data_IF_944440686494
#
_entry.id   IF_944440686494
#
_cell.length_a   1.000
_cell.length_b   1.000
_cell.length_c   1.000
_cell.angle_alpha   90.00
_cell.angle_beta   90.00
_cell.angle_gamma   90.00
#
_symmetry.space_group_name_H-M   'P 1'
#
loop_
_entity.id
_entity.type
_entity.pdbx_description
1 polymer ?
#
# COMPACT_ATOMS: atom_id res chain seq x y z
N UNK A 1 31.86 -1.06 13.49
CA UNK A 1 31.43 -2.55 13.69
C UNK A 1 30.63 -2.50 15.32
N UNK A 2 30.45 -1.57 16.09
CA UNK A 2 29.81 -1.98 17.63
C UNK A 2 28.07 -1.34 16.94
N UNK A 3 28.04 -0.49 16.65
CA UNK A 3 26.69 0.26 15.99
C UNK A 3 26.04 -0.65 14.92
N UNK A 4 26.57 -1.03 13.70
CA UNK A 4 26.41 -1.98 12.77
C UNK A 4 25.64 -2.90 13.70
N UNK A 5 26.15 -3.72 14.46
CA UNK A 5 25.47 -4.45 14.82
C UNK A 5 24.34 -4.61 15.58
N UNK A 6 24.27 -3.54 16.65
CA UNK A 6 23.00 -3.09 17.16
C UNK A 6 22.23 -2.53 16.11
N UNK A 7 22.45 -1.76 15.36
CA UNK A 7 21.37 -1.72 14.05
C UNK A 7 20.78 -2.40 13.41
N UNK A 8 21.61 -3.58 12.66
CA UNK A 8 21.63 -4.41 12.31
C UNK A 8 19.95 -5.57 12.88
N UNK A 9 19.99 -5.27 14.32
CA UNK A 9 18.98 -5.94 15.42
C UNK A 9 17.82 -5.31 15.04
N UNK A 10 18.02 -3.90 14.56
CA UNK A 10 16.61 -2.85 14.79
C UNK A 10 15.70 -3.80 13.35
N UNK A 11 16.41 -4.13 12.79
CA UNK A 11 15.78 -4.59 11.44
C UNK A 11 15.01 -6.04 11.14
N UNK A 12 13.98 -6.00 10.78
CA UNK A 12 13.15 -7.08 10.10
C UNK A 12 12.99 -7.25 8.86
N UNK A 13 12.90 -8.86 8.36
CA UNK A 13 12.29 -9.20 6.88
C UNK A 13 11.85 -8.46 6.25
N UNK A 14 10.62 -8.22 6.81
CA UNK A 14 9.06 -7.81 5.67
C UNK A 14 9.32 -6.30 5.91
N UNK A 15 10.05 -4.79 6.78
CA UNK A 15 10.65 -4.13 6.72
C UNK A 15 10.73 -3.63 5.41
N UNK A 16 11.31 -3.27 4.31
CA UNK A 16 11.26 -2.87 2.66
C UNK A 16 9.95 -3.15 2.21
N UNK A 17 9.45 -4.42 2.42
CA UNK A 17 8.22 -4.62 1.53
C UNK A 17 7.32 -3.63 0.95
N UNK A 18 6.81 -3.36 1.90
CA UNK A 18 5.44 -2.56 2.14
C UNK A 18 5.98 -1.39 1.02
N UNK A 19 7.00 -0.52 1.81
CA UNK A 19 7.36 0.56 1.04
C UNK A 19 7.87 0.51 -0.53
N UNK A 20 8.14 -0.49 -0.71
CA UNK A 20 8.57 -1.38 -1.87
C UNK A 20 7.68 -1.74 -3.02
N UNK A 21 6.72 -1.99 -2.70
CA UNK A 21 5.04 -2.51 -3.10
C UNK A 21 4.88 -1.47 -3.22
N UNK A 22 4.65 0.13 -3.00
CA UNK A 22 4.12 1.57 -3.06
C UNK A 22 5.06 1.70 -4.37
N UNK A 23 3.22 1.88 -5.94
CA UNK A 23 4.17 2.51 -7.54
C UNK A 23 4.75 3.57 -6.41
N UNK A 24 5.51 3.91 -7.93
CA UNK A 24 6.24 4.95 -8.29
C UNK A 24 5.11 5.87 -8.83
N UNK A 25 5.25 7.37 -8.51
CA UNK A 25 4.07 8.50 -9.00
C UNK A 25 4.39 8.63 -10.07
N UNK A 26 3.58 8.89 -11.30
CA UNK A 26 3.76 8.74 -12.56
C UNK A 26 4.22 9.72 -12.93
N UNK A 27 4.61 10.40 -14.03
CA UNK A 27 5.70 11.89 -14.46
C UNK A 27 4.71 13.04 -14.67
N UNK A 28 5.67 13.73 -14.09
CA UNK A 28 5.06 15.29 -14.20
C UNK A 28 3.43 15.28 -12.63
N UNK A 29 3.26 13.92 -12.32
CA UNK A 29 2.22 14.64 -11.07
C UNK A 29 3.14 14.72 -9.59
N UNK A 30 2.07 15.00 -8.84
CA UNK A 30 2.68 16.03 -7.32
C UNK A 30 3.07 17.07 -6.98
N UNK A 31 3.94 17.83 -8.15
CA UNK A 31 4.61 18.89 -8.80
C UNK A 31 4.32 19.89 -7.56
N UNK A 32 2.67 20.07 -7.63
CA UNK A 32 2.38 21.05 -6.67
C UNK A 32 2.54 21.09 -5.14
N UNK A 33 3.30 19.68 -4.76
CA UNK A 33 3.68 19.91 -3.60
C UNK A 33 4.42 20.97 -3.05
N UNK A 34 5.49 21.71 -3.75
CA UNK A 34 6.54 21.90 -4.11
C UNK A 34 6.46 23.91 -3.96
N UNK A 35 5.23 23.68 -4.32
CA UNK A 35 4.50 25.44 -4.38
C UNK A 35 3.24 25.34 -3.37
N UNK A 36 2.96 24.52 -2.05
CA UNK A 36 2.23 24.72 -1.17
C UNK A 36 2.85 24.95 0.03
N UNK A 37 2.46 24.97 1.38
CA UNK A 37 2.52 25.36 2.61
C UNK A 37 3.57 24.14 2.68
N UNK A 38 3.37 22.51 2.40
CA UNK A 38 4.34 21.53 2.75
C UNK A 38 5.90 21.97 2.39
N UNK A 39 5.74 23.01 1.99
CA UNK A 39 7.66 23.07 1.12
C UNK A 39 7.95 24.47 2.06
N UNK A 40 7.13 25.00 2.19
CA UNK A 40 7.36 26.14 4.07
C UNK A 40 7.92 25.42 4.98
N UNK A 41 6.83 24.39 5.22
CA UNK A 41 6.66 23.43 6.37
C UNK A 41 8.45 22.49 6.76
N UNK A 42 8.88 22.35 5.81
CA UNK A 42 9.53 21.44 5.46
C UNK A 42 10.99 22.47 5.48
N UNK A 43 11.03 24.10 4.77
CA UNK A 43 11.81 24.50 5.52
C UNK A 43 12.43 25.44 6.32
N UNK A 44 10.96 25.65 7.38
CA UNK A 44 11.43 26.36 8.48
C UNK A 44 10.37 26.11 9.64
N UNK A 45 9.16 24.91 9.27
CA UNK A 45 7.69 24.47 10.10
C UNK A 45 8.44 24.07 11.03
N UNK A 46 7.75 23.21 12.05
CA UNK A 46 8.09 22.85 12.96
C UNK A 46 6.93 21.71 13.34
N UNK A 47 6.73 20.64 14.40
CA UNK A 47 6.02 19.78 15.05
C UNK A 47 5.22 18.67 13.50
N UNK A 48 4.22 18.79 13.39
CA UNK A 48 3.12 17.58 12.92
C UNK A 48 2.86 18.72 11.50
N UNK A 49 2.99 17.92 10.29
CA UNK A 49 2.27 17.95 8.88
C UNK A 49 1.28 16.45 8.78
N UNK A 50 0.22 17.02 8.22
CA UNK A 50 -1.03 16.14 8.01
C UNK A 50 -1.15 16.14 6.48
N UNK A 51 -0.75 14.79 5.85
CA UNK A 51 -1.56 15.08 5.25
C UNK A 51 -2.73 14.17 4.96
N UNK A 52 -3.90 14.54 4.50
CA UNK A 52 -5.29 13.52 4.60
C UNK A 52 -5.83 13.43 3.34
N UNK A 53 -6.76 12.38 3.15
CA UNK A 53 -6.98 12.26 1.81
C UNK A 53 -8.09 10.96 1.99
N UNK A 54 -8.96 11.14 1.20
CA UNK A 54 -10.10 10.15 0.20
C UNK A 54 -9.32 8.91 0.05
N UNK A 55 -10.02 7.46 1.05
CA UNK A 55 -9.39 6.42 0.64
C UNK A 55 -9.39 6.07 -1.39
N UNK A 56 -7.78 5.64 -1.71
CA UNK A 56 -7.44 5.55 -2.77
C UNK A 56 -7.32 6.65 -3.73
N UNK A 57 -6.82 7.74 -2.66
CA UNK A 57 -6.40 9.25 -3.76
C UNK A 57 -5.10 9.43 -3.83
N UNK A 58 -4.12 8.38 -3.64
CA UNK A 58 -2.53 7.97 -3.94
C UNK A 58 -1.82 8.69 -2.53
N UNK A 59 -2.72 8.51 -1.56
CA UNK A 59 -1.35 9.20 -0.03
C UNK A 59 0.22 8.03 -0.23
N UNK A 60 -0.12 7.04 -0.16
CA UNK A 60 1.19 6.18 -0.24
C UNK A 60 2.11 6.84 -1.05
N UNK A 61 1.77 6.89 -2.59
CA UNK A 61 2.41 7.24 -3.73
C UNK A 61 2.67 9.01 -3.50
N UNK A 62 2.19 9.51 -2.44
CA UNK A 62 2.81 10.77 -2.26
C UNK A 62 3.58 10.91 -1.48
N UNK A 63 3.54 10.04 -0.38
CA UNK A 63 4.42 9.89 1.13
C UNK A 63 5.77 9.16 0.42
N UNK A 64 5.61 8.35 -0.62
CA UNK A 64 6.82 7.82 -0.96
C UNK A 64 7.43 8.97 -1.94
N UNK A 65 6.86 9.76 -2.64
CA UNK A 65 7.58 10.41 -3.54
C UNK A 65 8.33 11.59 -2.95
N UNK A 66 7.62 12.47 -2.21
CA UNK A 66 7.96 13.54 -1.28
C UNK A 66 9.10 12.78 -0.25
N UNK A 67 9.28 12.04 0.40
CA UNK A 67 10.46 11.16 1.40
C UNK A 67 11.66 11.43 0.38
N UNK A 68 11.35 10.72 -0.98
CA UNK A 68 12.69 10.48 -1.93
C UNK A 68 13.13 11.94 -2.85
N UNK A 69 12.46 12.78 -2.76
CA UNK A 69 12.32 13.73 -3.66
C UNK A 69 13.56 15.00 -3.60
N UNK A 70 13.95 15.57 -4.63
CA UNK A 70 15.29 16.02 -4.22
C UNK A 70 14.60 17.15 -3.55
N UNK A 71 14.18 18.07 -3.78
CA UNK A 71 13.56 19.05 -3.24
C UNK A 71 13.18 19.03 -2.20
N UNK A 72 12.70 18.15 -1.54
CA UNK A 72 12.45 18.02 -0.30
C UNK A 72 13.52 17.60 0.37
N UNK A 73 14.65 16.69 0.03
CA UNK A 73 16.04 16.68 0.44
C UNK A 73 16.99 18.43 0.89
N UNK A 74 16.68 19.22 -0.18
CA UNK A 74 17.46 20.31 -0.07
C UNK A 74 16.56 21.54 0.51
N UNK A 75 15.16 20.94 0.88
CA UNK A 75 14.43 22.21 1.81
C UNK A 75 14.92 21.83 3.36
N UNK A 76 14.70 20.47 3.66
CA UNK A 76 15.11 19.94 4.64
C UNK A 76 16.86 19.87 5.19
N UNK A 77 17.47 19.60 4.22
CA UNK A 77 18.64 19.79 4.52
C UNK A 77 19.23 21.52 5.18
N UNK A 78 18.20 22.34 4.05
CA UNK A 78 18.49 24.17 4.59
C UNK A 78 17.92 24.16 6.15
N UNK A 79 17.09 23.11 6.49
CA UNK A 79 16.65 23.12 8.01
C UNK A 79 17.67 22.69 8.99
N UNK A 80 17.89 21.74 8.54
CA UNK A 80 19.43 21.27 9.33
C UNK A 80 20.46 22.12 9.46
N UNK A 81 20.66 22.73 8.32
CA UNK A 81 21.91 23.34 8.40
C UNK A 81 23.29 22.80 7.70
N UNK A 82 23.15 21.41 7.63
CA UNK A 82 23.87 20.74 6.58
C UNK A 82 23.14 19.65 6.13
N UNK A 83 24.27 18.52 5.28
CA UNK A 83 23.50 17.46 4.94
C UNK A 83 23.82 16.35 5.80
N UNK A 84 25.04 16.08 6.47
CA UNK A 84 25.58 15.36 7.65
C UNK A 84 24.69 15.32 8.92
N UNK A 85 23.81 16.78 9.26
CA UNK A 85 23.20 16.74 10.23
C UNK A 85 21.50 16.17 9.98
N UNK A 86 21.36 16.24 8.41
CA UNK A 86 19.79 15.55 8.48
C UNK A 86 19.35 13.87 8.70
N UNK A 87 18.93 13.53 9.76
CA UNK A 87 18.51 12.52 9.51
C UNK A 87 16.69 12.39 8.78
N UNK A 88 16.75 11.24 7.67
CA UNK A 88 15.21 11.00 7.21
C UNK A 88 14.49 9.21 7.45
N UNK A 89 13.71 9.48 8.03
CA UNK A 89 13.51 8.12 8.02
C UNK A 89 12.18 7.61 7.84
N UNK A 90 12.00 6.57 7.56
CA UNK A 90 10.13 6.28 7.34
C UNK A 90 9.76 5.03 7.31
N UNK A 91 8.07 5.14 7.44
CA UNK A 91 7.70 3.66 7.95
C UNK A 91 6.45 4.28 7.35
N UNK A 92 5.66 2.76 6.61
CA UNK A 92 4.93 2.68 6.00
C UNK A 92 3.96 1.55 6.36
N UNK A 93 2.68 1.80 6.82
CA UNK A 93 1.78 0.83 7.90
C UNK A 93 1.14 -0.09 6.30
N UNK A 94 0.70 -1.30 6.96
CA UNK A 94 0.61 -2.05 5.79
C UNK A 94 -0.70 -2.88 6.49
N UNK A 95 -2.19 -2.93 6.51
CA UNK A 95 -3.15 -3.63 7.12
C UNK A 95 -2.85 -5.34 6.33
N UNK A 96 -2.27 -5.03 5.38
CA UNK A 96 -2.05 -6.79 4.50
C UNK A 96 -1.17 -7.25 4.71
N UNK A 97 0.07 -6.76 5.34
CA UNK A 97 1.21 -7.05 5.78
C UNK A 97 1.52 -8.19 7.29
N UNK A 98 2.59 -8.18 7.51
CA UNK A 98 2.49 -9.40 8.93
C UNK A 98 2.24 -8.53 10.06
N UNK A 99 2.13 -9.32 11.04
CA UNK A 99 1.82 -7.88 12.41
C UNK A 99 2.52 -6.99 12.94
N UNK A 100 4.14 -7.42 12.84
CA UNK A 100 4.68 -6.11 13.01
C UNK A 100 4.57 -4.81 11.86
N UNK A 101 4.26 -5.05 10.64
CA UNK A 101 4.18 -3.94 9.70
C UNK A 101 2.92 -2.87 10.01
N UNK A 102 2.46 -3.43 11.36
CA UNK A 102 0.58 -2.56 11.41
C UNK A 102 0.69 -2.58 12.91
N UNK A 103 2.14 -2.56 13.19
CA UNK A 103 2.50 -2.34 15.12
C UNK A 103 3.39 -1.39 15.55
N UNK A 104 2.89 -0.68 16.54
CA UNK A 104 3.74 -0.03 17.24
C UNK A 104 5.21 -0.22 17.30
N UNK A 105 5.53 -1.50 17.68
CA UNK A 105 7.29 -2.06 17.79
C UNK A 105 7.67 -1.90 15.83
N UNK A 106 6.75 -1.88 14.83
CA UNK A 106 7.38 -2.43 13.30
C UNK A 106 7.50 -0.84 13.16
N UNK A 107 7.03 0.25 13.81
CA UNK A 107 7.26 1.67 13.46
C UNK A 107 8.28 2.16 14.28
N UNK A 108 8.51 1.92 15.45
CA UNK A 108 9.55 2.46 16.07
C UNK A 108 11.01 1.91 15.61
N UNK A 109 10.59 0.52 15.55
CA UNK A 109 12.24 -0.42 14.54
C UNK A 109 12.23 0.43 13.10
N UNK A 110 11.62 0.90 12.67
CA UNK A 110 11.62 1.48 11.40
C UNK A 110 12.53 2.60 11.33
N UNK A 111 11.87 3.54 12.41
CA UNK A 111 11.89 5.07 12.22
C UNK A 111 13.87 4.99 13.05
N UNK A 112 13.99 3.72 13.86
CA UNK A 112 15.30 3.99 14.60
C UNK A 112 16.38 3.18 13.80
N UNK A 113 15.92 2.34 12.95
CA UNK A 113 17.00 1.66 12.04
C UNK A 113 17.39 2.51 10.96
N UNK A 114 16.41 3.42 10.39
CA UNK A 114 16.71 4.22 9.23
C UNK A 114 17.05 5.50 9.78
N UNK A 115 17.44 6.14 10.92
CA UNK A 115 18.13 6.86 11.34
C UNK A 115 19.23 6.49 11.84
N UNK A 116 19.72 5.44 12.76
CA UNK A 116 21.03 5.11 13.20
C UNK A 116 21.71 4.11 12.36
N UNK A 117 21.12 3.62 11.55
CA UNK A 117 21.93 3.25 10.02
C UNK A 117 22.63 4.46 9.18
N UNK A 118 22.37 5.61 8.90
CA UNK A 118 22.64 6.67 8.59
C UNK A 118 23.50 7.34 9.56
N UNK A 119 23.65 7.60 10.81
CA UNK A 119 24.17 8.48 12.02
C UNK A 119 24.37 7.47 12.94
N UNK A 120 25.48 6.33 12.74
CA UNK A 120 25.52 5.50 13.77
C UNK A 120 26.31 6.28 14.57
N UNK A 121 26.52 7.80 15.22
CA UNK A 121 27.10 8.20 15.77
C UNK A 121 26.07 8.28 16.91
N UNK A 122 24.82 8.41 16.94
CA UNK A 122 23.68 8.55 17.86
C UNK A 122 23.61 7.58 18.83
N UNK A 123 24.19 5.84 18.29
CA UNK A 123 23.33 4.58 18.94
C UNK A 123 24.02 4.83 20.34
N UNK A 124 25.27 5.71 21.17
CA UNK A 124 25.61 5.54 22.18
C UNK A 124 24.66 6.15 23.20
N UNK A 125 24.02 7.47 22.77
CA UNK A 125 23.21 8.34 23.33
C UNK A 125 21.50 7.65 23.58
N UNK A 126 21.16 6.92 22.15
CA UNK A 126 19.91 6.47 22.41
C UNK A 126 19.51 4.95 23.18
N UNK A 127 20.76 4.05 23.19
CA UNK A 127 20.80 2.56 23.49
C UNK A 127 22.20 2.54 24.33
N UNK A 128 22.81 3.07 25.60
CA UNK A 128 23.63 2.94 25.96
C UNK A 128 23.98 1.51 26.88
N UNK A 129 23.30 0.94 27.44
CA UNK A 129 23.11 -0.39 27.88
C UNK A 129 23.69 -1.53 26.84
N UNK A 130 23.07 -0.92 25.59
CA UNK A 130 23.40 -2.06 24.31
C UNK A 130 24.97 -1.45 23.88
N UNK A 131 25.56 -0.69 23.76
CA UNK A 131 26.85 0.01 23.19
C UNK A 131 27.83 -0.57 24.46
N UNK A 132 27.19 -0.48 25.81
CA UNK A 132 28.04 -0.72 26.97
C UNK A 132 28.14 -2.30 26.57
N UNK A 133 27.16 -3.11 26.44
CA UNK A 133 27.48 -4.56 26.16
C UNK A 133 27.92 -5.10 24.42
N UNK A 134 28.16 -4.39 23.69
CA UNK A 134 29.11 -4.43 22.29
C UNK A 134 30.09 -3.77 22.72
N UNK A 135 30.88 -2.69 23.26
CA UNK A 135 32.43 -2.42 23.75
C UNK A 135 32.53 -3.93 24.71
N UNK A 136 32.04 -4.29 25.40
CA UNK A 136 32.46 -5.36 25.95
C UNK A 136 32.18 -7.19 25.81
N UNK A 137 31.87 -7.38 24.34
CA UNK A 137 31.73 -8.36 23.85
C UNK A 137 31.09 -8.88 24.05
N UNK A 138 29.68 -8.22 24.56
CA UNK A 138 28.75 -9.49 24.95
C UNK A 138 27.78 -9.21 23.97
N UNK A 139 28.04 -9.64 22.47
CA UNK A 139 26.85 -9.60 21.73
C UNK A 139 25.67 -10.86 21.68
N UNK A 140 25.02 -10.82 22.47
CA UNK A 140 24.17 -11.81 22.51
C UNK A 140 22.99 -10.53 23.38
N UNK A 141 23.25 -10.00 24.36
CA UNK A 141 23.00 -8.91 24.87
C UNK A 141 22.75 -7.68 24.23
N UNK A 142 23.89 -7.57 23.06
CA UNK A 142 23.55 -6.50 22.64
C UNK A 142 22.86 -6.64 21.02
N UNK A 143 22.61 -7.68 20.86
CA UNK A 143 21.92 -7.97 19.52
C UNK A 143 20.30 -8.93 19.95
N UNK A 144 20.24 -8.66 21.52
CA UNK A 144 18.57 -9.43 21.84
C UNK A 144 17.79 -8.81 21.17
N UNK A 145 16.08 -9.42 20.86
CA UNK A 145 15.27 -8.60 20.66
C UNK A 145 14.79 -8.01 21.03
N UNK A 146 14.78 -6.65 20.49
CA UNK A 146 14.20 -5.12 21.08
C UNK A 146 12.57 -5.24 21.48
N UNK A 147 12.26 -4.88 22.77
CA UNK A 147 10.85 -4.87 23.55
C UNK A 147 10.77 -3.14 23.23
N UNK A 148 9.18 -2.78 22.98
CA UNK A 148 8.80 -1.91 22.80
C UNK A 148 9.02 -0.63 23.73
N UNK A 149 8.90 -1.31 25.06
CA UNK A 149 9.46 -0.25 26.30
C UNK A 149 10.53 0.19 25.71
N UNK A 150 12.03 -0.36 25.50
CA UNK A 150 13.21 -0.27 25.27
C UNK A 150 13.24 0.69 23.75
N UNK A 151 12.76 0.13 22.61
CA UNK A 151 12.58 1.07 21.40
C UNK A 151 11.66 2.29 21.80
N UNK A 152 10.94 2.39 22.39
CA UNK A 152 10.13 3.60 22.99
C UNK A 152 11.00 4.90 23.63
N UNK A 153 11.70 4.07 24.76
CA UNK A 153 12.69 5.11 25.45
C UNK A 153 14.02 5.24 24.32
N UNK A 154 14.08 4.89 23.73
CA UNK A 154 15.57 5.01 22.53
C UNK A 154 15.17 6.23 21.89
N UNK A 155 13.80 5.77 21.27
CA UNK A 155 12.68 7.17 20.51
C UNK A 155 13.11 8.65 21.44
N UNK A 156 12.41 8.60 22.60
CA UNK A 156 12.24 9.41 23.41
C UNK A 156 13.83 10.05 23.99
N UNK A 157 14.79 9.27 23.73
CA UNK A 157 15.93 9.92 23.63
C UNK A 157 16.68 10.78 22.62
N UNK A 158 16.01 10.61 21.43
CA UNK A 158 16.09 11.18 20.54
C UNK A 158 15.27 13.02 20.80
N UNK A 159 13.88 12.44 20.90
CA UNK A 159 13.36 14.02 21.33
C UNK A 159 13.84 14.58 22.04
N UNK A 160 14.21 14.33 22.99
CA UNK A 160 14.39 14.60 24.54
C UNK A 160 16.06 15.26 24.96
N UNK A 161 16.71 14.86 23.70
CA UNK A 161 18.58 15.09 24.14
C UNK A 161 18.49 16.74 23.70
N UNK A 162 19.48 17.61 24.51
CA UNK A 162 19.51 19.04 24.49
C UNK A 162 20.40 19.67 23.20
N UNK A 163 21.23 18.47 23.40
CA UNK A 163 22.46 18.91 22.54
C UNK A 163 22.54 17.56 21.20
N UNK A 164 21.52 17.30 20.39
CA UNK A 164 21.66 16.35 19.35
C UNK A 164 22.29 17.24 18.05
N UNK A 165 23.00 16.40 17.32
CA UNK A 165 23.66 17.57 16.32
C UNK A 165 22.88 16.78 14.83
N UNK A 166 21.87 16.72 15.22
CA UNK A 166 20.83 15.96 13.89
C UNK A 166 19.74 16.51 14.10
N UNK A 167 19.19 17.17 12.72
CA UNK A 167 17.57 17.45 12.77
C UNK A 167 17.05 16.21 11.92
N UNK A 168 15.99 16.03 12.40
CA UNK A 168 15.45 14.53 11.99
C UNK A 168 14.02 14.63 11.47
N UNK A 169 13.60 14.13 10.20
CA UNK A 169 12.23 14.16 9.39
C UNK A 169 11.82 12.64 9.46
N UNK A 170 10.64 12.60 10.42
CA UNK A 170 10.03 11.04 9.96
C UNK A 170 8.71 11.45 8.83
N UNK A 171 8.76 10.36 8.28
CA UNK A 171 7.22 10.42 7.16
C UNK A 171 6.90 9.56 7.71
N UNK A 172 5.77 9.13 8.13
CA UNK A 172 4.76 7.81 8.50
C UNK A 172 3.43 7.69 8.00
N UNK A 173 3.21 6.63 6.44
CA UNK A 173 2.38 6.78 5.65
C UNK A 173 1.17 5.57 6.47
N UNK A 174 0.13 6.10 6.42
CA UNK A 174 -1.27 5.20 6.88
C UNK A 174 -1.18 5.38 8.48
N UNK A 175 -1.31 5.87 9.25
CA UNK A 175 -1.85 5.80 10.77
C UNK A 175 -3.02 5.63 11.26
N UNK A 176 -4.00 5.21 9.77
CA UNK A 176 -5.10 4.57 9.75
C UNK A 176 -5.08 2.97 9.58
N UNK A 177 -3.89 2.87 9.05
CA UNK A 177 -3.93 1.55 8.66
C UNK A 177 -2.75 0.46 10.02
N UNK A 178 -2.45 1.66 11.07
CA UNK A 178 -2.46 1.12 13.16
C UNK A 178 -3.15 0.10 13.11
N UNK A 179 -3.31 -0.85 14.12
CA UNK A 179 -4.58 -2.00 14.19
C UNK A 179 -5.00 -1.98 15.89
N UNK A 180 -4.14 -0.70 16.61
CA UNK A 180 -4.47 -0.85 18.02
C UNK A 180 -4.87 0.89 18.25
N UNK A 181 -4.82 1.32 19.38
CA UNK A 181 -5.57 3.01 19.91
C UNK A 181 -4.93 3.60 19.16
N UNK A 182 -5.69 4.35 18.17
CA UNK A 182 -4.94 5.19 17.29
C UNK A 182 -4.69 7.23 17.92
N UNK A 183 -5.61 6.81 18.77
CA UNK A 183 -5.48 8.18 20.09
C UNK A 183 -4.22 8.31 21.14
N UNK A 184 -3.65 6.90 21.40
CA UNK A 184 -2.62 7.23 22.04
C UNK A 184 -1.51 7.19 21.13
N UNK A 185 -1.47 6.62 19.84
CA UNK A 185 -0.24 6.79 18.90
C UNK A 185 -0.68 8.56 18.49
N UNK A 186 -1.45 8.84 18.10
CA UNK A 186 -1.27 10.83 17.51
C UNK A 186 -1.08 11.28 18.84
N UNK A 187 -1.48 10.79 20.13
CA UNK A 187 -0.72 11.59 21.23
C UNK A 187 0.82 11.21 21.28
N UNK A 188 1.63 10.37 21.55
CA UNK A 188 2.78 9.66 21.49
C UNK A 188 3.63 10.56 20.31
N UNK A 189 3.14 10.60 18.83
CA UNK A 189 3.76 11.30 17.77
C UNK A 189 3.52 12.59 17.89
N UNK A 190 2.64 13.41 18.67
CA UNK A 190 2.22 15.27 18.83
C UNK A 190 3.60 15.44 19.85
N UNK A 191 3.59 14.52 20.97
CA UNK A 191 4.66 14.45 22.16
C UNK A 191 6.41 14.83 21.55
N UNK A 192 6.21 13.44 20.58
CA UNK A 192 7.23 14.15 20.10
C UNK A 192 8.02 14.76 19.13
N UNK A 193 6.98 15.07 18.57
CA UNK A 193 7.26 16.21 17.61
C UNK A 193 7.08 17.79 18.07
N UNK A 194 6.83 17.88 19.40
CA UNK A 194 7.30 19.25 19.98
C UNK A 194 8.90 18.97 20.13
N UNK A 195 9.68 18.43 19.81
CA UNK A 195 11.04 18.78 20.22
C UNK A 195 11.41 19.79 19.01
N UNK A 196 12.14 20.55 18.84
CA UNK A 196 12.62 21.33 18.01
C UNK A 196 13.19 20.68 16.81
N UNK A 197 13.94 19.55 17.11
CA UNK A 197 14.76 18.80 16.24
C UNK A 197 14.15 17.90 15.49
N UNK A 198 13.05 17.39 16.03
CA UNK A 198 12.22 16.72 15.21
C UNK A 198 10.58 17.32 13.92
N UNK A 199 10.36 16.69 13.06
CA UNK A 199 9.83 17.02 11.98
C UNK A 199 8.97 15.69 11.60
N UNK A 200 7.76 15.66 11.92
CA UNK A 200 6.83 14.74 11.36
C UNK A 200 6.00 15.00 10.45
N UNK A 201 5.56 14.13 9.01
CA UNK A 201 5.20 13.99 8.28
C UNK A 201 4.14 12.84 7.97
N UNK A 202 2.63 13.11 8.23
CA UNK A 202 2.15 11.93 8.84
C UNK A 202 1.15 11.57 7.51
N UNK A 203 0.76 10.74 7.26
CA UNK A 203 -0.43 10.72 6.34
C UNK A 203 -1.86 9.39 6.91
N UNK A 204 -2.98 9.87 6.67
CA UNK A 204 -4.47 9.12 7.16
C UNK A 204 -5.28 9.14 6.52
N UNK A 205 -6.32 8.75 6.61
CA UNK A 205 -7.74 9.01 6.14
C UNK A 205 -8.17 9.92 6.87
N UNK A 206 -9.31 11.31 6.89
CA UNK A 206 -9.61 11.85 7.62
C UNK A 206 -11.38 11.23 8.72
N UNK A 207 -10.78 10.57 9.25
CA UNK A 207 -11.38 9.55 10.28
C UNK A 207 -11.15 10.69 11.49
N UNK A 208 -12.18 10.86 12.46
CA UNK A 208 -12.12 11.87 13.75
C UNK A 208 -11.07 11.94 14.55
N UNK A 209 -11.00 10.81 14.88
CA UNK A 209 -9.32 11.02 15.68
C UNK A 209 -8.48 11.44 15.12
N UNK A 210 -7.97 11.74 13.74
CA UNK A 210 -7.00 12.19 13.59
C UNK A 210 -7.37 13.87 13.16
N UNK A 211 -8.73 13.97 12.86
CA UNK A 211 -9.06 15.29 12.66
C UNK A 211 -8.88 16.07 14.00
N UNK A 212 -9.70 15.34 15.43
CA UNK A 212 -9.10 16.38 16.56
C UNK A 212 -7.38 16.22 16.78
N UNK A 213 -6.88 15.24 16.32
CA UNK A 213 -5.40 15.12 17.08
C UNK A 213 -4.69 16.16 15.59
N UNK A 214 -5.02 16.37 14.58
CA UNK A 214 -4.02 16.88 13.48
C UNK A 214 -4.76 18.21 12.70
N UNK A 215 -6.33 18.45 12.75
CA UNK A 215 -7.21 18.88 11.93
C UNK A 215 -7.67 20.10 12.40
N UNK A 216 -6.66 20.74 13.65
CA UNK A 216 -6.99 22.16 14.48
C UNK A 216 -6.93 23.44 13.48
N UNK A 217 -7.35 24.31 13.54
CA UNK A 217 -7.22 25.91 12.47
C UNK A 217 -5.83 26.34 12.74
N UNK A 218 -4.56 25.94 13.69
CA UNK A 218 -3.65 26.16 14.04
C UNK A 218 -2.58 25.22 13.58
N UNK A 219 -2.67 24.14 12.72
CA UNK A 219 -2.01 22.54 12.45
C UNK A 219 -1.68 22.92 10.49
N UNK A 220 -0.40 22.60 10.13
CA UNK A 220 -0.13 22.41 8.83
C UNK A 220 -0.66 21.30 8.19
N UNK A 221 -1.82 20.65 7.52
CA UNK A 221 -2.45 20.03 6.82
C UNK A 221 -1.94 19.75 5.12
N UNK A 222 -2.67 18.85 5.15
CA UNK A 222 -2.84 18.66 3.17
C UNK A 222 -3.88 18.14 2.90
N UNK A 223 -5.22 18.24 2.11
CA UNK A 223 -6.22 17.59 1.73
C UNK A 223 -5.76 17.12 0.34
N UNK A 224 -5.00 15.99 -0.06
CA UNK A 224 -4.51 15.60 -1.18
C UNK A 224 -5.56 15.60 -2.17
N UNK A 225 -6.79 14.85 -2.17
CA UNK A 225 -8.07 14.55 -2.79
C UNK A 225 -8.33 15.95 -3.75
N UNK A 226 -8.42 17.08 -3.09
CA UNK A 226 -8.15 18.28 -3.59
C UNK A 226 -7.29 19.21 -4.77
N UNK A 227 -5.97 18.14 -4.79
CA UNK A 227 -4.83 18.62 -5.37
C UNK A 227 -4.92 17.96 -6.35
N UNK A 228 -4.91 16.90 -6.51
CA UNK A 228 -4.90 15.39 -7.29
C UNK A 228 -5.67 15.89 -8.97
N UNK A 229 -6.58 16.77 -9.04
CA UNK A 229 -7.15 17.02 -10.12
C UNK A 229 -6.23 17.26 -11.56
N UNK A 230 -5.44 17.96 -11.40
CA UNK A 230 -4.43 18.03 -12.89
C UNK A 230 -3.48 16.31 -12.71
N UNK A 231 -2.84 15.91 -11.85
CA UNK A 231 -2.42 14.43 -12.25
C UNK A 231 -3.25 13.37 -12.44
N UNK A 232 -4.16 13.45 -12.19
CA UNK A 232 -5.59 12.47 -12.41
C UNK A 232 -5.70 13.22 -13.51
N UNK A 233 -5.63 14.23 -14.74
CA UNK A 233 -5.77 14.44 -16.12
C UNK A 233 -4.89 13.81 -16.87
N UNK A 234 -3.64 14.39 -16.30
CA UNK A 234 -1.84 13.92 -16.77
C UNK A 234 -2.35 12.08 -16.96
N UNK A 235 -2.18 11.79 -16.13
CA UNK A 235 -2.57 10.08 -16.14
C UNK A 235 -3.47 9.84 -16.79
N UNK A 236 -4.60 10.18 -16.90
CA UNK A 236 -5.64 9.66 -17.75
C UNK A 236 -5.15 10.02 -19.28
N UNK A 237 -4.66 11.17 -19.77
CA UNK A 237 -4.30 11.39 -20.75
C UNK A 237 -3.12 10.41 -21.37
N UNK A 238 -2.21 10.52 -20.84
CA UNK A 238 -1.34 9.86 -21.03
C UNK A 238 -1.17 8.08 -21.06
N UNK A 239 -2.03 7.20 -20.11
CA UNK A 239 -2.61 5.90 -20.55
C UNK A 239 -3.30 5.82 -21.94
N UNK A 240 -4.78 6.45 -21.72
CA UNK A 240 -5.42 6.59 -23.12
C UNK A 240 -4.58 6.87 -24.51
N UNK A 241 -3.42 7.91 -24.69
CA UNK A 241 -2.84 8.36 -25.96
C UNK A 241 -1.63 7.02 -26.36
N UNK A 242 -1.51 6.16 -24.93
CA UNK A 242 -0.31 5.10 -25.78
C UNK A 242 -1.30 3.90 -26.39
N UNK A 243 -2.86 4.39 -26.38
CA UNK A 243 -3.38 3.31 -26.64
C UNK A 243 -3.50 3.49 -28.62
N UNK A 244 -2.88 2.14 -29.43
CA UNK A 244 -2.99 2.70 -30.85
C UNK A 244 -4.35 2.83 -31.59
N UNK A 245 -5.66 2.62 -30.95
CA UNK A 245 -6.41 3.17 -31.61
C UNK A 245 -6.97 4.12 -31.37
N UNK A 246 -6.86 5.00 -30.33
CA UNK A 246 -6.72 6.31 -29.23
C UNK A 246 -5.57 7.33 -30.43
N UNK A 247 -4.57 6.87 -30.75
CA UNK A 247 -3.74 7.73 -31.25
C UNK A 247 -4.27 7.46 -33.42
N UNK A 248 -5.08 6.87 -33.32
CA UNK A 248 -5.06 6.58 -34.60
C UNK A 248 -5.83 7.14 -35.47
N UNK A 249 -6.92 8.63 -34.39
CA UNK A 249 -7.86 9.22 -34.99
C UNK A 249 -7.89 10.65 -34.39
N UNK A 250 -7.87 11.53 -36.06
CA UNK A 250 -7.47 13.16 -35.45
C UNK A 250 -8.36 13.37 -36.64
N UNK A 251 -9.66 13.98 -36.15
CA UNK A 251 -10.16 14.96 -36.59
C UNK A 251 -10.48 15.93 -35.08
N UNK A 252 -11.19 17.37 -35.96
CA UNK A 252 -11.30 18.37 -35.17
C UNK A 252 -12.33 17.88 -33.71
N UNK A 253 -13.62 17.15 -34.21
CA UNK A 253 -14.67 16.75 -33.86
C UNK A 253 -13.99 15.41 -32.70
N UNK A 254 -13.56 14.50 -33.17
CA UNK A 254 -12.49 13.64 -32.47
C UNK A 254 -11.89 13.98 -30.79
N UNK A 255 -11.26 14.79 -31.10
CA UNK A 255 -10.35 15.85 -30.71
C UNK A 255 -11.18 16.48 -29.00
N UNK A 256 -12.11 16.63 -29.83
CA UNK A 256 -13.12 17.23 -28.55
C UNK A 256 -13.70 16.23 -27.76
N UNK A 257 -14.09 15.49 -28.58
CA UNK A 257 -15.03 14.32 -27.79
C UNK A 257 -14.00 13.69 -26.76
N UNK A 258 -12.78 13.00 -27.26
CA UNK A 258 -11.45 12.57 -26.20
C UNK A 258 -11.20 13.73 -25.04
N UNK A 259 -11.12 14.97 -25.15
CA UNK A 259 -10.73 15.47 -24.14
C UNK A 259 -11.87 15.96 -23.32
N UNK A 260 -13.58 15.88 -23.35
CA UNK A 260 -14.71 15.81 -23.17
C UNK A 260 -13.94 14.07 -22.43
N UNK A 261 -13.93 13.24 -22.85
CA UNK A 261 -14.10 12.06 -22.28
C UNK A 261 -12.96 11.88 -21.03
N UNK A 262 -11.88 13.03 -21.20
CA UNK A 262 -10.61 12.91 -20.41
C UNK A 262 -11.70 13.53 -18.76
N UNK A 263 -12.46 14.85 -18.95
CA UNK A 263 -12.33 15.96 -17.68
C UNK A 263 -13.85 15.30 -17.24
N UNK A 264 -14.73 14.15 -18.16
CA UNK A 264 -15.63 13.44 -17.81
C UNK A 264 -14.84 12.39 -16.21
N UNK A 265 -13.54 11.90 -17.13
CA UNK A 265 -13.29 11.10 -15.92
C UNK A 265 -12.41 11.90 -14.75
N UNK A 266 -11.97 12.77 -15.00
CA UNK A 266 -11.31 13.61 -14.00
C UNK A 266 -12.43 14.31 -12.96
N UNK A 267 -13.47 14.26 -13.53
CA UNK A 267 -14.65 14.95 -12.94
C UNK A 267 -15.19 14.10 -11.72
N UNK A 268 -15.67 12.70 -12.52
CA UNK A 268 -16.24 11.41 -11.59
C UNK A 268 -15.13 10.95 -10.42
N UNK A 269 -13.93 11.18 -10.96
CA UNK A 269 -12.57 10.41 -9.91
C UNK A 269 -12.86 11.60 -8.47
N UNK A 270 -13.14 12.41 -8.60
CA UNK A 270 -13.07 13.50 -7.35
C UNK A 270 -12.12 13.72 -6.33
N UNK A 271 -10.82 13.16 -7.08
CA UNK A 271 -9.48 13.60 -6.43
C UNK A 271 -9.14 11.55 -5.61
N UNK A 272 -10.23 10.69 -6.30
CA UNK A 272 -9.93 9.35 -6.05
C UNK A 272 -9.25 8.95 -7.14
N UNK A 273 -7.62 8.60 -7.35
CA UNK A 273 -6.88 8.07 -7.96
C UNK A 273 -7.14 6.65 -8.57
N UNK A 274 -7.61 5.85 -7.30
CA UNK A 274 -7.93 4.25 -7.53
C UNK A 274 -9.03 4.34 -8.58
N UNK A 275 -10.15 5.13 -8.52
CA UNK A 275 -11.41 5.35 -9.36
C UNK A 275 -11.03 5.40 -10.77
N UNK A 276 -9.99 6.84 -10.72
CA UNK A 276 -9.22 7.05 -12.16
C UNK A 276 -8.43 5.60 -12.89
N UNK A 277 -8.00 5.12 -11.63
CA UNK A 277 -7.12 3.74 -12.74
C UNK A 277 -7.98 2.64 -12.93
N UNK A 278 -9.51 2.43 -12.82
CA UNK A 278 -9.95 1.59 -13.08
C UNK A 278 -11.01 1.50 -13.86
N UNK A 279 -11.49 2.84 -14.45
CA UNK A 279 -11.96 3.40 -15.47
C UNK A 279 -11.14 3.47 -16.57
N UNK A 280 -9.92 4.01 -16.36
CA UNK A 280 -8.82 4.20 -17.15
C UNK A 280 -9.18 2.65 -18.30
N UNK A 281 -8.19 1.71 -17.54
CA UNK A 281 -8.41 0.62 -17.62
C UNK A 281 -9.49 -0.33 -18.35
N UNK A 282 -10.56 -0.27 -17.85
CA UNK A 282 -11.76 -0.42 -18.41
C UNK A 282 -12.12 0.18 -19.71
N UNK A 283 -11.73 1.04 -20.17
CA UNK A 283 -11.87 2.11 -21.25
C UNK A 283 -10.88 1.53 -22.35
N UNK A 284 -9.68 1.54 -21.56
CA UNK A 284 -8.51 0.80 -22.81
C UNK A 284 -8.98 -0.67 -23.09
N UNK A 285 -9.65 -1.40 -22.41
CA UNK A 285 -10.37 -2.71 -22.79
C UNK A 285 -11.30 -2.56 -23.94
N UNK A 286 -12.35 -1.79 -23.79
CA UNK A 286 -13.16 -1.42 -24.62
C UNK A 286 -12.79 -0.80 -25.69
N UNK A 287 -11.82 0.07 -25.78
CA UNK A 287 -11.23 0.10 -26.90
C UNK A 287 -10.48 -1.04 -28.03
N UNK A 288 -9.61 -1.82 -26.99
CA UNK A 288 -9.85 -3.44 -27.62
C UNK A 288 -10.03 -3.88 -28.17
N UNK A 289 -11.62 -4.08 -27.69
CA UNK A 289 -12.87 -4.50 -28.29
C UNK A 289 -13.52 -3.94 -29.76
N UNK A 290 -13.13 -2.36 -30.17
CA UNK A 290 -13.64 -2.17 -30.49
C UNK A 290 -14.75 -0.67 -30.74
N UNK A 291 -14.79 -0.44 -29.53
CA UNK A 291 -15.73 0.50 -29.19
C UNK A 291 -15.07 2.05 -29.77
N UNK A 292 -15.96 3.00 -30.10
CA UNK A 292 -15.89 4.29 -30.59
C UNK A 292 -15.85 5.27 -29.20
N UNK A 293 -15.07 6.30 -29.41
CA UNK A 293 -15.48 7.09 -28.18
C UNK A 293 -16.45 7.24 -27.69
N UNK A 294 -17.96 8.05 -28.54
CA UNK A 294 -19.62 7.93 -27.98
C UNK A 294 -19.76 6.49 -27.16
N UNK A 295 -19.09 5.44 -27.55
CA UNK A 295 -19.72 4.36 -27.05
C UNK A 295 -19.08 4.16 -25.42
N UNK A 296 -17.59 5.09 -25.23
CA UNK A 296 -16.95 5.15 -23.70
C UNK A 296 -17.57 5.83 -23.07
N UNK A 297 -17.84 6.97 -23.49
CA UNK A 297 -18.62 8.61 -22.96
C UNK A 297 -19.80 7.79 -22.53
N UNK A 298 -20.91 7.62 -23.29
CA UNK A 298 -22.05 6.63 -22.58
C UNK A 298 -21.59 5.48 -21.91
N UNK A 299 -20.78 4.86 -21.96
CA UNK A 299 -20.87 3.71 -20.58
C UNK A 299 -19.87 4.28 -19.24
N UNK A 300 -19.09 5.32 -19.26
CA UNK A 300 -19.29 6.55 -18.45
C UNK A 300 -20.03 6.71 -17.85
N UNK A 301 -20.74 7.57 -18.59
CA UNK A 301 -21.67 8.22 -17.80
C UNK A 301 -23.19 7.37 -16.75
N UNK A 302 -22.89 5.99 -16.99
CA UNK A 302 -23.43 5.06 -16.39
C UNK A 302 -22.83 4.28 -15.11
N UNK A 303 -21.27 4.53 -15.02
CA UNK A 303 -20.54 3.83 -13.88
C UNK A 303 -20.75 5.21 -12.41
N UNK A 304 -20.96 4.59 -11.41
CA UNK A 304 -20.80 5.32 -10.01
C UNK A 304 -20.00 5.81 -10.10
N UNK A 305 -20.05 7.11 -9.21
CA UNK A 305 -18.89 8.10 -8.49
C UNK A 305 -18.06 7.30 -7.42
N UNK A 306 -18.88 6.41 -6.33
CA UNK A 306 -18.33 6.15 -5.28
C UNK A 306 -17.94 4.83 -5.54
N UNK A 307 -16.50 4.73 -4.49
CA UNK A 307 -15.56 3.46 -5.33
C UNK A 307 -15.80 2.21 -5.17
N UNK A 308 -16.76 1.93 -3.31
CA UNK A 308 -17.40 0.92 -3.46
C UNK A 308 -18.42 0.07 -4.56
N UNK A 309 -19.50 1.31 -4.53
CA UNK A 309 -20.30 1.19 -5.61
C UNK A 309 -19.56 0.15 -6.69
N UNK A 310 -17.97 1.16 -7.49
CA UNK A 310 -17.40 1.04 -8.77
C UNK A 310 -16.96 -0.82 -8.49
N UNK A 311 -16.65 -0.69 -7.70
CA UNK A 311 -16.00 -2.42 -7.05
C UNK A 311 -17.42 -3.59 -7.11
N UNK A 312 -18.20 -3.16 -6.71
CA UNK A 312 -19.79 -3.66 -7.33
C UNK A 312 -20.37 -4.02 -8.43
N UNK A 313 -19.85 -3.08 -8.99
CA UNK A 313 -20.57 -2.77 -10.61
C UNK A 313 -19.62 -3.44 -11.33
N UNK A 314 -18.18 -3.47 -10.83
CA UNK A 314 -17.28 -4.83 -11.45
C UNK A 314 -17.28 -6.33 -11.37
N UNK A 315 -17.50 -6.31 -10.40
CA UNK A 315 -17.86 -8.32 -10.03
C UNK A 315 -18.74 -8.50 -10.60
N UNK A 316 -20.25 -7.60 -10.67
CA UNK A 316 -21.39 -7.68 -11.20
C UNK A 316 -21.17 -7.95 -12.55
N UNK A 317 -20.37 -7.26 -13.26
CA UNK A 317 -20.22 -7.22 -14.83
C UNK A 317 -18.91 -8.82 -14.97
N UNK A 318 -18.87 -9.25 -14.01
CA UNK A 318 -18.18 -11.14 -14.40
C UNK A 318 -19.32 -11.96 -14.96
N UNK A 319 -18.96 -12.79 -16.11
CA UNK A 319 -19.77 -13.79 -16.41
C UNK A 319 -20.35 -14.44 -15.16
N UNK A 320 -21.63 -14.71 -15.20
CA UNK A 320 -22.59 -15.63 -14.41
C UNK A 320 -22.02 -17.13 -14.24
N UNK A 321 -21.85 -17.85 -14.80
CA UNK A 321 -21.01 -18.71 -15.15
C UNK A 321 -19.56 -18.88 -14.10
N UNK A 322 -19.14 -17.69 -14.40
CA UNK A 322 -17.61 -17.86 -12.87
C UNK A 322 -17.90 -16.51 -12.01
N UNK A 323 -19.32 -16.55 -11.61
CA UNK A 323 -19.39 -15.64 -10.22
C UNK A 323 -19.25 -17.00 -9.19
N UNK A 324 -19.14 -18.34 -8.92
CA UNK A 324 -18.75 -19.73 -7.68
C UNK A 324 -17.30 -18.94 -7.71
N UNK A 325 -16.42 -18.61 -8.46
CA UNK A 325 -14.97 -18.91 -8.62
C UNK A 325 -14.30 -17.08 -8.37
N UNK A 326 -15.29 -16.50 -8.71
CA UNK A 326 -15.11 -15.10 -8.24
C UNK A 326 -15.23 -14.96 -6.78
N UNK A 327 -16.56 -15.75 -6.32
CA UNK A 327 -16.41 -15.66 -4.38
C UNK A 327 -15.62 -16.04 -4.29
N UNK A 328 -15.17 -17.24 -4.64
CA UNK A 328 -14.30 -18.21 -3.55
C UNK A 328 -12.77 -17.81 -3.58
N UNK A 329 -12.33 -17.19 -4.66
CA UNK A 329 -11.06 -16.64 -4.75
C UNK A 329 -11.02 -15.37 -3.79
N UNK A 330 -12.04 -14.59 -3.73
CA UNK A 330 -12.32 -13.41 -3.22
C UNK A 330 -12.80 -13.86 -1.32
N UNK A 331 -13.17 -14.58 -1.17
CA UNK A 331 -13.35 -15.36 0.02
C UNK A 331 -12.15 -15.59 0.70
N UNK A 332 -11.68 -16.38 -0.57
CA UNK A 332 -9.55 -17.12 0.08
C UNK A 332 -9.06 -15.88 0.34
N UNK A 333 -8.68 -15.09 -0.46
CA UNK A 333 -7.97 -13.70 -0.46
C UNK A 333 -8.59 -12.73 1.30
N UNK A 334 -9.66 -13.04 1.25
CA UNK A 334 -9.76 -12.25 2.07
C UNK A 334 -10.13 -13.03 3.77
N UNK A 335 -10.48 -14.58 4.03
CA UNK A 335 -9.91 -15.13 5.29
C UNK A 335 -8.84 -16.11 5.37
N UNK A 336 -7.54 -15.50 4.46
CA UNK A 336 -6.00 -15.93 4.33
C UNK A 336 -5.97 -15.10 5.55
N UNK A 337 -4.87 -15.48 6.50
CA UNK A 337 -3.83 -14.86 7.80
C UNK A 337 -2.87 -13.82 6.72
N UNK A 338 -2.42 -14.80 5.71
CA UNK A 338 -1.43 -14.31 5.03
C UNK A 338 -1.89 -13.92 3.16
N UNK A 339 -1.43 -13.41 2.34
CA UNK A 339 -1.62 -13.88 0.90
C UNK A 339 -1.19 -14.69 0.42
N UNK A 340 -2.16 -15.50 0.04
CA UNK A 340 -1.71 -16.91 -0.40
C UNK A 340 -0.79 -17.33 -1.71
N UNK A 341 -0.67 -17.45 -2.01
CA UNK A 341 0.46 -18.10 -3.11
C UNK A 341 -0.28 -19.32 -4.04
N UNK A 342 0.01 -18.71 -5.32
CA UNK A 342 -0.66 -18.50 -6.24
C UNK A 342 -1.61 -20.62 -6.91
N UNK A 343 -0.17 -21.25 -6.31
CA UNK A 343 -0.73 -22.13 -6.86
C UNK A 343 -1.67 -22.72 -6.02
N UNK A 344 -2.11 -22.50 -4.57
CA UNK A 344 -3.49 -22.20 -4.00
C UNK A 344 -4.37 -21.73 -4.63
N UNK A 345 -4.67 -20.93 -5.70
CA UNK A 345 -5.57 -20.83 -5.76
C UNK A 345 -6.07 -21.74 -7.70
N UNK A 346 -5.23 -22.10 -7.66
CA UNK A 346 -4.86 -23.05 -9.06
C UNK A 346 -5.93 -24.28 -8.12
N UNK A 347 -5.83 -24.60 -6.80
CA UNK A 347 -5.98 -25.84 -6.49
C UNK A 347 -7.71 -25.30 -5.91
N UNK A 348 -7.87 -23.93 -5.60
CA UNK A 348 -9.04 -23.45 -5.23
C UNK A 348 -10.02 -23.55 -6.76
N UNK A 349 -9.42 -23.37 -7.60
CA UNK A 349 -10.87 -23.22 -8.94
C UNK A 349 -11.30 -24.20 -9.33
N UNK A 350 -10.12 -25.64 -8.97
CA UNK A 350 -10.93 -27.08 -8.84
C UNK A 350 -12.20 -27.39 -8.34
N UNK A 351 -12.36 -26.63 -7.22
CA UNK A 351 -13.41 -26.82 -6.41
C UNK A 351 -14.72 -27.03 -6.38
N UNK A 352 -14.70 -25.96 -7.61
CA UNK A 352 -15.82 -25.62 -8.68
C UNK A 352 -16.06 -26.53 -9.71
N UNK A 353 -15.26 -27.08 -10.06
CA UNK A 353 -15.06 -28.17 -11.03
C UNK A 353 -15.44 -29.69 -10.99
N UNK A 354 -14.78 -29.74 -10.08
CA UNK A 354 -14.55 -31.56 -9.29
C UNK A 354 -14.88 -31.86 -8.09
N UNK A 355 -15.54 -32.67 -7.99
CA UNK A 355 -15.69 -32.75 -6.33
C UNK A 355 -14.60 -33.64 -5.79
N UNK A 356 -14.14 -33.88 -4.67
CA UNK A 356 -13.02 -34.84 -3.97
C UNK A 356 -11.73 -33.79 -5.00
N UNK A 357 -11.72 -33.20 -5.56
CA UNK A 357 -9.90 -32.76 -6.63
C UNK A 357 -8.72 -33.06 -5.68
N UNK A 358 -8.95 -32.67 -4.42
CA UNK A 358 -7.71 -32.66 -3.64
C UNK A 358 -7.77 -34.22 -2.97
N UNK A 359 -8.83 -35.52 -3.11
CA UNK A 359 -8.05 -36.76 -2.93
C UNK A 359 -7.97 -37.80 -3.97
N UNK A 360 -8.39 -37.14 -5.16
CA UNK A 360 -8.54 -37.90 -6.14
C UNK A 360 -7.55 -37.20 -6.79
N UNK A 361 -6.66 -36.04 -6.46
CA UNK A 361 -5.55 -35.47 -7.21
C UNK A 361 -3.53 -36.54 -7.15
N UNK A 362 -3.64 -36.85 -8.03
CA UNK A 362 -2.22 -37.51 -7.98
C UNK A 362 -1.11 -36.70 -7.39
N UNK A 363 -0.29 -38.32 -6.76
CA UNK A 363 0.66 -37.13 -5.88
C UNK A 363 1.79 -37.39 -6.80
N UNK A 364 2.28 -35.96 -6.90
CA UNK A 364 3.95 -36.09 -7.73
C UNK A 364 3.66 -34.35 -8.50
N UNK A 365 5.33 -33.85 -8.48
CA UNK A 365 4.99 -32.67 -9.56
C UNK A 365 5.25 -32.86 -10.87
N UNK A 366 4.35 -31.80 -11.64
CA UNK A 366 4.31 -31.77 -12.88
C UNK A 366 6.08 -31.16 -13.57
N UNK A 367 6.53 -31.15 -14.72
CA UNK A 367 7.42 -30.90 -14.90
C UNK A 367 7.39 -29.15 -14.73
N UNK A 368 8.62 -28.61 -14.17
CA UNK A 368 8.95 -27.20 -13.89
C UNK A 368 7.97 -26.04 -15.40
N UNK A 369 7.95 -26.87 -16.62
CA UNK A 369 7.31 -25.59 -17.67
C UNK A 369 6.08 -25.52 -17.24
N UNK A 370 5.33 -26.95 -17.62
CA UNK A 370 3.91 -27.26 -16.68
C UNK A 370 3.57 -26.09 -15.44
N UNK A 371 4.00 -26.32 -14.00
CA UNK A 371 4.03 -25.32 -13.20
C UNK A 371 3.84 -23.81 -13.56
N UNK A 372 4.89 -23.34 -14.04
CA UNK A 372 4.86 -21.56 -15.22
C UNK A 372 3.81 -21.60 -15.85
N UNK A 373 3.30 -22.24 -16.81
CA UNK A 373 2.28 -22.19 -17.95
C UNK A 373 0.78 -22.37 -16.53
N UNK A 374 0.62 -22.88 -15.77
CA UNK A 374 -0.18 -23.36 -15.00
C UNK A 374 -0.71 -22.17 -13.75
N UNK A 375 0.46 -21.17 -13.46
CA UNK A 375 0.61 -19.98 -12.75
C UNK A 375 0.25 -18.68 -13.80
N UNK A 376 0.70 -18.51 -14.80
CA UNK A 376 0.09 -17.77 -15.79
C UNK A 376 -1.25 -17.35 -16.33
N UNK A 377 -1.97 -19.06 -16.36
CA UNK A 377 -2.90 -19.20 -16.27
C UNK A 377 -3.91 -19.18 -15.37
N UNK A 378 -3.51 -19.21 -14.11
CA UNK A 378 -4.00 -18.70 -12.82
C UNK A 378 -4.27 -17.25 -12.94
N UNK A 379 -3.13 -17.04 -12.82
CA UNK A 379 -2.93 -15.26 -12.79
C UNK A 379 -3.76 -15.03 -13.73
N UNK A 380 -4.25 -15.08 -15.18
CA UNK A 380 -5.13 -14.50 -15.79
C UNK A 380 -6.11 -14.76 -15.51
N UNK A 381 -6.47 -16.29 -14.67
CA UNK A 381 -8.25 -16.02 -14.45
C UNK A 381 -8.27 -15.50 -13.12
N UNK A 382 -7.59 -15.35 -11.75
CA UNK A 382 -7.18 -14.32 -11.19
C UNK A 382 -8.25 -13.19 -11.61
N UNK A 383 -7.12 -12.65 -12.43
CA UNK A 383 -7.85 -10.75 -13.17
C UNK A 383 -8.92 -10.93 -14.18
N UNK A 384 -9.12 -11.78 -14.26
CA UNK A 384 -10.49 -12.01 -15.36
C UNK A 384 -12.14 -11.79 -13.84
N UNK A 385 -11.72 -12.75 -13.07
CA UNK A 385 -12.67 -13.16 -12.44
C UNK A 385 -12.70 -12.21 -11.37
N UNK A 386 -11.81 -11.55 -10.79
CA UNK A 386 -11.65 -10.04 -10.14
C UNK A 386 -11.64 -9.02 -10.45
N UNK A 387 -11.38 -8.86 -11.67
CA UNK A 387 -11.48 -7.72 -12.90
C UNK A 387 -10.47 -6.60 -12.00
N UNK A 388 -9.16 -7.11 -11.80
CA UNK A 388 -7.96 -7.32 -11.11
C UNK A 388 -8.45 -6.34 -10.19
N UNK A 389 -8.81 -6.66 -8.91
CA UNK A 389 -9.17 -6.39 -7.44
C UNK A 389 -7.95 -6.73 -7.07
N UNK A 390 -7.85 -8.24 -7.45
CA UNK A 390 -6.44 -8.74 -7.24
C UNK A 390 -5.12 -8.36 -7.47
N UNK A 391 -3.94 -8.91 -7.47
CA UNK A 391 -2.86 -8.57 -8.02
C UNK A 391 -1.66 -9.58 -7.64
N UNK A 392 -0.86 -10.15 -8.01
CA UNK A 392 -0.11 -11.00 -7.78
C UNK A 392 1.18 -10.31 -7.50
N UNK A 393 1.83 -10.35 -6.54
CA UNK A 393 3.29 -10.20 -5.72
C UNK A 393 4.11 -10.90 -5.34
N UNK A 394 5.22 -11.68 -6.06
CA UNK A 394 6.60 -12.57 -5.92
C UNK A 394 5.49 -13.85 -5.74
N UNK A 395 4.81 -14.15 -6.47
CA UNK A 395 3.70 -15.72 -6.67
C UNK A 395 2.44 -15.60 -5.72
N UNK A 396 2.33 -14.39 -4.75
CA UNK A 396 1.24 -14.40 -3.59
C UNK A 396 0.18 -13.34 -4.31
N UNK A 397 -1.10 -14.10 -4.06
CA UNK A 397 -1.99 -13.11 -4.25
C UNK A 397 -2.35 -12.06 -3.05
N UNK A 398 -2.55 -10.90 -3.49
CA UNK A 398 -2.31 -9.76 -2.49
C UNK A 398 -3.86 -8.63 -3.19
N UNK A 399 -4.69 -8.02 -2.09
CA UNK A 399 -5.28 -7.02 -2.83
C UNK A 399 -4.46 -6.05 -3.50
N UNK A 400 -4.99 -5.71 -4.32
CA UNK A 400 -4.70 -4.09 -5.57
C UNK A 400 -4.08 -3.28 -4.65
N UNK A 401 -5.53 -2.77 -3.89
CA UNK A 401 -4.98 -1.59 -2.96
C UNK A 401 -6.08 -1.52 -1.49
N UNK A 402 -5.60 -1.54 -0.24
CA UNK A 402 -6.23 -1.32 1.36
C UNK A 402 -7.63 -1.06 0.71
N UNK A 403 -8.37 -0.36 0.24
CA UNK A 403 -9.52 0.24 0.52
C UNK A 403 -10.76 -0.76 -0.92
N UNK A 404 -9.82 -1.94 -1.33
CA UNK A 404 -10.12 -3.06 -2.37
C UNK A 404 -10.87 -4.27 -1.14
N UNK A 405 -9.50 -4.20 -0.04
CA UNK A 405 -9.69 -5.26 0.85
C UNK A 405 -10.63 -4.67 2.19
N UNK A 406 -10.69 -3.40 2.08
CA UNK A 406 -11.84 -3.31 3.24
C UNK A 406 -13.29 -3.26 2.71
N UNK A 407 -13.43 -2.78 1.94
CA UNK A 407 -14.87 -3.32 0.70
C UNK A 407 -14.83 -5.02 0.80
N UNK A 408 -13.88 -5.41 0.85
CA UNK A 408 -14.26 -7.27 0.36
C UNK A 408 -14.46 -7.57 1.62
N UNK A 409 -14.09 -7.26 3.12
CA UNK A 409 -14.34 -7.25 3.91
C UNK A 409 -15.78 -6.40 4.77
N UNK A 410 -16.71 -5.71 3.92
CA UNK A 410 -18.11 -5.53 4.09
C UNK A 410 -19.02 -6.27 4.51
N UNK A 411 -20.07 -6.36 5.32
CA UNK A 411 -20.72 -7.48 5.35
C UNK A 411 -21.80 -7.43 4.35
N UNK A 412 -22.05 -6.58 3.49
CA UNK A 412 -22.54 -6.06 2.19
C UNK A 412 -22.26 -7.22 1.16
N UNK A 413 -21.10 -6.58 1.25
CA UNK A 413 -20.35 -7.88 0.39
C UNK A 413 -19.88 -9.28 0.51
N UNK A 414 -19.74 -9.40 1.99
CA UNK A 414 -19.99 -10.78 2.78
C UNK A 414 -20.81 -11.63 2.22
N UNK A 415 -22.36 -11.08 2.25
CA UNK A 415 -23.31 -12.06 1.81
C UNK A 415 -23.71 -11.41 0.15
N UNK A 416 -23.24 -10.77 -0.95
CA UNK A 416 -23.23 -10.89 -2.16
C UNK A 416 -22.40 -12.03 -2.74
N UNK A 417 -21.04 -11.87 -1.92
CA UNK A 417 -20.23 -13.35 -2.22
C UNK A 417 -20.62 -14.64 -1.67
N UNK A 418 -21.29 -15.02 -0.53
CA UNK A 418 -22.37 -15.89 0.06
C UNK A 418 -23.24 -16.46 -1.11
N UNK A 419 -24.50 -15.56 -1.27
CA UNK A 419 -25.03 -15.49 -2.51
C UNK A 419 -24.74 -16.47 -4.12
N UNK A 420 -23.74 -16.33 -4.08
CA UNK A 420 -22.97 -16.58 -5.46
C UNK A 420 -21.90 -18.31 -5.28
N UNK A 421 -21.85 -18.48 -3.72
CA UNK A 421 -21.26 -19.75 -3.29
C UNK A 421 -23.02 -20.87 -2.92
N UNK A 422 -21.77 -22.32 -3.25
CA UNK A 422 -22.70 -23.02 -2.49
C UNK A 422 -22.89 -22.79 -1.41
N UNK A 423 -24.35 -23.70 -0.84
CA UNK A 423 -24.58 -23.56 0.64
C UNK A 423 -23.82 -24.18 1.65
N UNK A 424 -23.25 -25.28 0.90
CA UNK A 424 -22.51 -25.86 2.21
C UNK A 424 -21.14 -25.52 1.94
N UNK A 425 -21.10 -24.21 1.31
CA UNK A 425 -19.51 -23.84 1.34
C UNK A 425 -19.00 -23.02 2.50
N UNK A 426 -17.59 -23.52 2.71
CA UNK A 426 -17.22 -22.62 3.69
C UNK A 426 -15.35 -22.47 3.48
N UNK A 427 -15.25 -21.25 2.90
CA UNK A 427 -14.00 -20.75 2.77
C UNK A 427 -12.60 -21.19 3.72
N UNK A 428 -12.83 -21.72 5.18
CA UNK A 428 -11.68 -22.05 5.55
C UNK A 428 -11.24 -23.55 5.15
N UNK A 429 -12.30 -24.29 4.61
CA UNK A 429 -12.67 -25.71 4.85
C UNK A 429 -11.93 -26.23 3.02
N UNK A 430 -11.99 -24.72 2.28
CA UNK A 430 -11.82 -24.66 0.97
C UNK A 430 -10.14 -24.13 1.01
N UNK A 431 -9.68 -23.35 1.72
CA UNK A 431 -8.41 -23.05 1.92
C UNK A 431 -7.39 -24.21 2.42
N UNK A 432 -8.03 -25.16 3.05
CA UNK A 432 -7.05 -26.23 3.97
C UNK A 432 -7.61 -27.29 2.53
N UNK A 433 -8.22 -27.63 1.82
CA UNK A 433 -8.41 -28.39 0.82
C UNK A 433 -7.51 -28.16 -0.20
N UNK A 434 -7.22 -26.56 -0.24
CA UNK A 434 -6.53 -26.36 -1.65
C UNK A 434 -4.91 -26.62 -1.22
N UNK A 435 -4.77 -26.64 0.47
CA UNK A 435 -3.56 -26.65 1.15
C UNK A 435 -2.97 -28.55 0.83
N UNK A 436 -3.78 -29.00 0.69
CA UNK A 436 -3.77 -30.83 0.77
C UNK A 436 -3.81 -30.75 -0.64
N UNK A 437 -4.78 -30.06 -1.88
CA UNK A 437 -3.80 -30.39 -2.98
C UNK A 437 -2.46 -30.37 -3.22
N UNK A 438 -1.90 -28.71 -3.08
CA UNK A 438 -0.96 -27.83 -3.19
C UNK A 438 0.00 -29.25 -2.37
N UNK A 439 0.20 -29.39 -1.58
CA UNK A 439 0.73 -30.28 -1.12
C UNK A 439 0.99 -31.71 -1.81
N UNK A 440 0.41 -32.96 -2.40
CA UNK A 440 0.34 -33.12 -3.52
C UNK A 440 0.72 -33.24 -4.58
N UNK A 441 0.61 -32.19 -4.99
CA UNK A 441 1.34 -31.32 -6.03
C UNK A 441 2.99 -30.82 -6.12
N UNK A 442 3.22 -30.58 -4.80
CA UNK A 442 4.54 -30.24 -5.16
C UNK A 442 5.60 -31.27 -4.13
N UNK A 443 6.72 -31.52 -4.79
CA UNK A 443 7.52 -32.29 -4.79
C UNK A 443 8.01 -32.34 -3.40
N UNK A 444 7.81 -33.98 -2.62
CA UNK A 444 8.57 -34.72 -1.87
C UNK A 444 9.69 -35.42 -2.73
N UNK A 445 10.80 -34.50 -2.88
CA UNK A 445 12.32 -34.86 -3.01
C UNK A 445 12.43 -36.11 -1.57
N UNK A 446 11.91 -37.19 -2.18
CA UNK A 446 12.72 -38.31 -1.42
C UNK A 446 13.94 -38.67 -1.58
N UNK A 447 14.86 -37.78 -1.10
CA UNK A 447 16.78 -38.04 -1.46
C UNK A 447 16.40 -39.53 0.11
#
# INVERSE_FOLDING_TARGET
MFAERIVSSLNYASRPVRHDSVPQAHKNTFQWAFDSRLSKWFNSGSGTFWISGKPGSGKSTFMKFIAKHSQTKDLLTRWAGSADTLAVAVHFFWIAGTPIQKSWQGLLQSLLFDVCHKHPSVVPLICPSRWEAAKAGRWQTAAEPWSVPELTAALRALASADNIPLKICFFIDGLDEYDSDHAELCKVLCDMADSLHIKMCVSSRPWAVFERSFGGESKERLDIHELTRNDIREFVGDQLRTHPKWAMIESETVTSEKSGLIEQIVRKADGVFLWAFFVTRSLRESLSNGDRIRDLSQCLSGLPTDLEQLFKHMLESVDPADYAKMAGILQAASHALEPLHIDLYWQLEREFEESDYAYRCPIGSGPPEQISQQREQTSRSINEKTKGLLKLVNLRVEFLHRTVKDFVMTKDLEGYLRDKLPDNYNGFISIATAYLGFLKTTCQDTS
#
